data_IF_519542469395
#
_entry.id   IF_519542469395
#
_cell.length_a   1.000
_cell.length_b   1.000
_cell.length_c   1.000
_cell.angle_alpha   90.00
_cell.angle_beta   90.00
_cell.angle_gamma   90.00
#
_symmetry.space_group_name_H-M   'P 1'
#
loop_
_entity.id
_entity.type
_entity.pdbx_description
1 polymer ?
#
# COMPACT_ATOMS: atom_id res chain seq x y z
N UNK A 1 13.24 49.17 58.53
CA UNK A 1 11.97 48.47 59.20
C UNK A 1 10.63 49.36 58.34
N UNK A 2 10.29 48.67 57.12
CA UNK A 2 9.10 48.10 57.91
C UNK A 2 8.19 47.03 56.17
N UNK A 3 8.42 46.31 56.21
CA UNK A 3 7.75 45.39 54.91
C UNK A 3 6.49 45.42 55.11
N UNK A 4 5.43 45.37 54.54
CA UNK A 4 3.80 45.17 54.24
C UNK A 4 3.70 44.11 54.20
N UNK A 5 2.63 44.39 55.29
CA UNK A 5 1.55 42.99 55.63
C UNK A 5 1.32 41.99 54.30
N UNK A 6 1.09 40.88 54.39
CA UNK A 6 0.98 39.51 54.28
C UNK A 6 -0.85 39.86 53.96
N UNK A 7 -1.54 39.52 53.26
CA UNK A 7 -3.22 38.90 53.71
C UNK A 7 -3.23 37.81 54.21
N UNK A 8 -4.48 37.69 54.35
CA UNK A 8 -4.81 36.55 55.35
C UNK A 8 -4.83 34.96 54.19
N UNK A 9 -4.55 34.12 54.27
CA UNK A 9 -4.83 32.79 53.07
C UNK A 9 -6.62 32.46 53.88
N UNK A 10 -7.23 32.55 52.77
CA UNK A 10 -8.46 31.96 52.71
C UNK A 10 -8.59 30.26 52.09
N UNK A 11 -9.64 29.52 52.86
CA UNK A 11 -9.49 28.25 52.99
C UNK A 11 -9.60 27.39 51.56
N UNK A 12 -8.69 26.68 51.28
CA UNK A 12 -8.74 25.76 50.28
C UNK A 12 -9.56 24.23 51.11
N UNK A 13 -10.28 23.77 50.04
CA UNK A 13 -11.03 22.62 50.88
C UNK A 13 -9.88 21.10 50.71
N UNK A 14 -9.45 20.64 51.53
CA UNK A 14 -8.67 19.74 51.82
C UNK A 14 -9.23 18.02 50.65
N UNK A 15 -9.01 17.48 49.60
CA UNK A 15 -9.40 16.41 49.52
C UNK A 15 -9.17 15.31 50.38
N UNK A 16 -10.15 14.02 50.13
CA UNK A 16 -9.83 13.25 51.07
C UNK A 16 -8.76 12.22 50.49
N UNK A 17 -8.10 10.93 50.95
CA UNK A 17 -7.35 9.97 50.65
C UNK A 17 -8.06 9.07 50.45
N UNK A 18 -7.81 8.61 49.20
CA UNK A 18 -8.10 7.59 47.96
C UNK A 18 -7.73 5.96 48.68
N UNK A 19 -8.44 5.20 49.06
CA UNK A 19 -8.12 3.72 49.63
C UNK A 19 -7.14 3.07 48.81
N UNK A 20 -5.84 1.99 49.01
CA UNK A 20 -5.41 1.63 48.34
C UNK A 20 -5.71 0.24 48.17
N UNK A 21 -6.13 0.08 46.41
CA UNK A 21 -6.56 -1.58 46.05
C UNK A 21 -5.35 -2.27 46.70
N UNK A 22 -6.41 -3.96 46.53
CA UNK A 22 -5.01 -4.82 46.86
C UNK A 22 -4.39 -5.26 45.80
N UNK A 23 -3.51 -5.32 45.74
CA UNK A 23 -2.37 -6.17 44.89
C UNK A 23 -2.83 -8.00 44.78
N UNK A 24 -3.50 -7.52 43.12
CA UNK A 24 -4.02 -9.53 42.82
C UNK A 24 -3.23 -10.15 42.33
N UNK A 25 -2.43 -11.18 42.65
CA UNK A 25 -1.39 -12.19 42.49
C UNK A 25 -1.33 -12.44 41.07
N UNK A 26 -0.18 -11.91 40.21
CA UNK A 26 0.17 -12.70 39.04
C UNK A 26 0.23 -14.24 39.16
N UNK A 27 -0.63 -14.66 37.64
CA UNK A 27 -0.46 -16.09 37.56
C UNK A 27 0.79 -16.91 37.23
N UNK A 28 1.15 -17.81 36.88
CA UNK A 28 2.41 -17.81 36.25
C UNK A 28 2.69 -17.93 34.47
N UNK A 29 3.75 -16.99 34.06
CA UNK A 29 3.98 -17.12 32.84
C UNK A 29 3.93 -18.96 32.21
N UNK A 30 2.80 -19.21 31.05
CA UNK A 30 2.71 -20.08 30.26
C UNK A 30 2.93 -19.54 28.82
N UNK A 31 4.39 -20.12 28.16
CA UNK A 31 4.51 -19.65 26.99
C UNK A 31 4.05 -18.76 25.87
N UNK A 32 5.20 -17.51 25.65
CA UNK A 32 4.30 -16.45 25.22
C UNK A 32 4.58 -17.18 23.46
N UNK A 33 3.38 -17.37 22.75
CA UNK A 33 2.74 -17.27 20.90
C UNK A 33 3.12 -15.69 20.79
N UNK A 34 4.76 -15.62 20.71
CA UNK A 34 5.08 -13.96 19.54
C UNK A 34 4.37 -14.22 19.18
N UNK A 35 3.02 -13.57 18.80
CA UNK A 35 2.32 -13.18 17.39
C UNK A 35 2.82 -13.00 16.48
N UNK A 36 3.42 -13.44 15.04
CA UNK A 36 4.46 -13.03 14.07
C UNK A 36 4.15 -11.04 13.95
N UNK A 37 5.47 -10.67 14.52
CA UNK A 37 5.22 -9.34 13.88
C UNK A 37 5.26 -9.15 12.04
N UNK A 38 4.37 -8.99 11.69
CA UNK A 38 4.01 -8.48 10.39
C UNK A 38 4.69 -7.54 10.05
N UNK A 39 5.99 -7.13 9.61
CA UNK A 39 6.78 -6.09 9.28
C UNK A 39 6.18 -5.55 8.15
N UNK A 40 5.49 -4.31 8.43
CA UNK A 40 5.15 -3.42 7.39
C UNK A 40 5.85 -3.45 6.48
N UNK A 41 5.41 -3.34 5.12
CA UNK A 41 6.68 -3.38 3.82
C UNK A 41 7.27 -2.47 4.04
N UNK A 42 8.55 -3.14 3.96
CA UNK A 42 9.98 -2.32 4.20
C UNK A 42 10.01 -1.59 2.88
N UNK A 43 10.02 -0.47 2.66
CA UNK A 43 10.06 0.40 1.96
C UNK A 43 11.30 0.65 0.98
N UNK A 44 12.11 0.66 1.51
CA UNK A 44 13.87 0.57 1.48
C UNK A 44 13.77 -0.96 0.20
N UNK A 45 13.21 -2.00 0.76
CA UNK A 45 13.23 -3.47 0.13
C UNK A 45 12.53 -3.19 -1.34
N UNK A 46 11.06 -2.57 -1.23
CA UNK A 46 10.34 -2.16 -2.41
C UNK A 46 11.04 -1.58 -3.69
N UNK A 47 12.25 -0.49 -2.88
CA UNK A 47 12.64 0.27 -4.04
C UNK A 47 13.79 -0.47 -4.53
N UNK A 48 14.44 -1.05 -4.04
CA UNK A 48 15.52 -2.04 -4.60
C UNK A 48 15.02 -3.17 -5.53
N UNK A 49 14.30 -3.54 -4.89
CA UNK A 49 13.60 -4.72 -6.02
C UNK A 49 12.42 -4.17 -7.28
N UNK A 50 12.71 -2.78 -7.13
CA UNK A 50 11.72 -2.30 -8.08
C UNK A 50 12.45 -2.12 -9.49
N UNK A 51 13.97 -1.50 -8.96
CA UNK A 51 15.64 -0.74 -9.84
C UNK A 51 16.00 -2.41 -9.64
N UNK A 52 15.25 -3.30 -9.45
CA UNK A 52 16.25 -4.98 -9.79
C UNK A 52 16.05 -5.46 -11.44
N UNK A 53 16.83 -4.77 -12.36
CA UNK A 53 16.93 -4.92 -13.77
C UNK A 53 17.12 -6.32 -13.88
N UNK A 54 17.55 -7.68 -12.61
CA UNK A 54 17.72 -8.97 -12.97
C UNK A 54 16.43 -10.21 -12.66
N UNK A 55 14.98 -9.22 -12.69
CA UNK A 55 13.92 -10.01 -12.96
C UNK A 55 13.86 -11.25 -12.46
N UNK A 56 14.42 -11.27 -10.94
CA UNK A 56 15.08 -12.98 -10.34
C UNK A 56 13.61 -12.73 -9.20
N UNK A 57 12.82 -11.84 -8.92
CA UNK A 57 11.52 -11.58 -8.19
C UNK A 57 10.39 -11.67 -9.40
N UNK A 58 8.72 -12.47 -9.53
CA UNK A 58 7.91 -12.40 -10.07
C UNK A 58 7.19 -10.82 -9.28
N UNK A 59 7.87 -9.43 -10.16
CA UNK A 59 7.57 -8.33 -9.57
C UNK A 59 5.85 -8.00 -9.95
N UNK A 60 5.41 -8.70 -10.88
CA UNK A 60 4.03 -8.11 -11.46
C UNK A 60 2.86 -8.21 -10.24
N UNK A 61 2.83 -9.29 -9.43
CA UNK A 61 1.75 -9.22 -8.91
C UNK A 61 1.61 -7.98 -7.74
N UNK A 62 2.84 -8.09 -7.00
CA UNK A 62 2.86 -7.30 -5.82
C UNK A 62 3.38 -5.22 -5.96
N UNK A 63 3.68 -5.40 -7.15
CA UNK A 63 3.83 -3.94 -8.00
C UNK A 63 3.02 -3.61 -9.05
N UNK A 64 1.81 -4.55 -8.97
CA UNK A 64 1.21 -3.55 -10.11
C UNK A 64 0.14 -2.72 -10.01
N UNK A 65 -0.15 -2.61 -8.64
CA UNK A 65 -0.72 -1.22 -7.85
C UNK A 65 0.51 -0.18 -8.37
N UNK A 66 1.78 0.14 -8.21
CA UNK A 66 2.49 1.01 -7.78
C UNK A 66 2.91 1.35 -9.41
N UNK A 67 2.79 0.20 -10.19
CA UNK A 67 3.29 0.70 -11.98
C UNK A 67 1.84 1.33 -12.54
N UNK A 68 1.05 0.80 -11.89
CA UNK A 68 -0.59 1.63 -12.06
C UNK A 68 -0.52 2.85 -11.72
N UNK A 69 -0.10 3.52 -10.55
CA UNK A 69 0.04 4.32 -10.31
C UNK A 69 0.96 5.67 -10.89
N UNK A 70 2.46 4.97 -10.65
CA UNK A 70 3.36 5.73 -11.82
C UNK A 70 3.12 6.08 -13.46
N UNK A 71 2.07 4.85 -13.82
CA UNK A 71 1.50 5.00 -15.02
C UNK A 71 0.65 5.95 -15.52
N UNK A 72 -0.20 5.75 -14.40
CA UNK A 72 -1.34 7.33 -14.53
C UNK A 72 -0.97 8.24 -14.34
N UNK A 73 0.50 8.70 -13.19
CA UNK A 73 0.56 9.95 -13.04
C UNK A 73 1.34 10.49 -14.39
N UNK A 74 2.37 9.68 -14.80
CA UNK A 74 3.39 9.79 -16.25
C UNK A 74 2.06 10.05 -17.00
N UNK A 75 1.24 9.24 -17.57
CA UNK A 75 0.13 9.54 -18.78
C UNK A 75 -0.59 10.68 -18.45
N UNK A 76 -0.82 11.34 -16.88
CA UNK A 76 -1.98 12.58 -16.50
C UNK A 76 -0.40 13.68 -16.91
N UNK A 77 0.52 13.54 -16.61
CA UNK A 77 1.60 14.79 -17.03
C UNK A 77 2.09 15.03 -18.57
N UNK A 78 2.03 13.59 -18.89
CA UNK A 78 2.31 13.55 -20.50
C UNK A 78 0.39 14.14 -21.46
N UNK A 79 -0.27 13.82 -21.08
CA UNK A 79 -1.97 14.64 -21.68
C UNK A 79 -1.63 16.14 -21.29
N UNK A 80 -1.46 16.36 -20.17
CA UNK A 80 -1.20 17.89 -19.73
C UNK A 80 -0.72 18.91 -20.75
N UNK A 81 0.74 18.25 -20.55
CA UNK A 81 2.10 19.00 -21.92
C UNK A 81 1.32 18.81 -23.09
N UNK A 82 0.23 17.77 -23.24
CA UNK A 82 -0.21 17.35 -25.34
C UNK A 82 -1.32 18.36 -24.96
N UNK A 83 -1.74 18.93 -23.95
CA UNK A 83 -3.03 19.97 -24.25
C UNK A 83 -2.38 21.27 -24.57
N UNK A 84 -1.16 21.66 -23.50
CA UNK A 84 -0.50 22.76 -23.96
C UNK A 84 -0.29 22.94 -25.26
N UNK A 85 0.84 21.65 -25.54
CA UNK A 85 1.18 21.77 -26.44
C UNK A 85 -0.29 21.92 -28.16
N UNK A 86 -1.41 21.63 -27.84
CA UNK A 86 -2.63 21.39 -28.62
C UNK A 86 -2.70 22.98 -28.68
N UNK A 87 -2.52 23.81 -27.59
CA UNK A 87 -3.16 24.97 -27.36
C UNK A 87 -1.99 26.02 -28.60
N UNK A 88 -0.72 25.56 -28.27
CA UNK A 88 0.11 26.22 -28.57
C UNK A 88 0.61 25.93 -30.69
N UNK A 89 -0.34 24.98 -30.93
CA UNK A 89 -0.51 24.62 -32.15
C UNK A 89 -2.07 25.60 -33.07
N UNK A 90 -2.75 25.92 -31.98
CA UNK A 90 -3.44 26.57 -32.68
C UNK A 90 -3.75 27.71 -32.99
N UNK A 91 -2.39 27.88 -32.23
CA UNK A 91 -2.51 29.61 -32.51
C UNK A 91 -1.45 29.54 -34.36
N UNK A 92 -1.05 28.74 -34.89
CA UNK A 92 -0.26 28.44 -35.78
C UNK A 92 -1.19 27.86 -37.42
N UNK A 93 -2.26 27.07 -36.57
CA UNK A 93 -3.41 26.10 -36.94
C UNK A 93 -4.35 25.95 -36.19
N UNK A 94 -5.99 26.40 -36.16
CA UNK A 94 -7.13 26.23 -35.05
C UNK A 94 -7.27 24.68 -35.36
N UNK A 95 -7.37 24.36 -36.78
CA UNK A 95 -7.65 22.79 -36.99
C UNK A 95 -6.67 21.65 -36.92
N UNK A 96 -5.13 22.03 -36.68
CA UNK A 96 -4.53 21.12 -36.05
C UNK A 96 -4.24 20.68 -34.80
N UNK A 97 -4.29 22.37 -34.40
CA UNK A 97 -4.35 22.36 -33.02
C UNK A 97 -6.01 21.45 -32.09
N UNK A 98 -6.67 21.77 -32.89
CA UNK A 98 -8.06 21.12 -32.22
C UNK A 98 -8.17 19.63 -32.44
N UNK A 99 -7.27 18.64 -33.87
CA UNK A 99 -7.40 17.45 -33.86
C UNK A 99 -6.04 16.86 -33.03
N UNK A 100 -5.42 17.41 -32.37
CA UNK A 100 -4.01 17.26 -31.68
C UNK A 100 -4.84 16.95 -30.24
N UNK A 101 -5.68 17.91 -29.78
CA UNK A 101 -5.99 18.18 -28.51
C UNK A 101 -7.24 16.92 -28.51
N UNK A 102 -8.17 16.40 -29.38
CA UNK A 102 -8.66 15.65 -29.56
C UNK A 102 -8.70 14.09 -29.18
N UNK A 103 -7.06 13.36 -30.10
CA UNK A 103 -6.10 12.77 -29.86
C UNK A 103 -5.28 12.55 -28.77
N UNK A 104 -5.41 13.94 -28.12
CA UNK A 104 -4.50 13.57 -26.37
C UNK A 104 -5.61 12.96 -25.02
N UNK A 105 -7.09 13.63 -25.49
CA UNK A 105 -8.00 13.60 -24.47
C UNK A 105 -8.41 12.19 -25.11
N UNK A 106 -8.24 11.57 -26.26
CA UNK A 106 -8.77 10.06 -26.39
C UNK A 106 -7.48 9.33 -26.24
N UNK A 107 -6.70 9.31 -26.20
CA UNK A 107 -5.43 8.56 -26.36
C UNK A 107 -5.02 8.25 -24.97
N UNK A 108 -4.93 9.23 -24.47
CA UNK A 108 -4.75 9.34 -22.89
C UNK A 108 -5.69 8.10 -22.19
N UNK A 109 -7.10 8.54 -21.87
CA UNK A 109 -7.66 7.02 -21.24
C UNK A 109 -7.62 5.78 -21.93
N UNK A 110 -7.62 5.97 -23.51
CA UNK A 110 -7.35 4.55 -23.77
C UNK A 110 -5.89 3.63 -23.67
N UNK A 111 -4.40 4.43 -23.51
CA UNK A 111 -3.66 3.53 -22.94
C UNK A 111 -3.84 3.58 -21.33
N UNK A 112 -4.80 4.11 -20.66
CA UNK A 112 -4.79 3.72 -19.32
C UNK A 112 -5.90 2.25 -19.09
N UNK A 113 -6.61 2.08 -19.84
CA UNK A 113 -7.31 1.05 -20.01
C UNK A 113 -6.53 -0.11 -21.05
N UNK A 114 -5.63 -0.11 -21.62
CA UNK A 114 -5.01 -0.86 -22.22
C UNK A 114 -3.97 -1.34 -21.15
N UNK A 115 -2.87 -0.19 -20.16
CA UNK A 115 -2.06 -0.92 -18.99
C UNK A 115 -2.99 -1.13 -18.03
N UNK A 116 -4.54 -0.85 -17.58
CA UNK A 116 -5.16 -1.62 -16.96
C UNK A 116 -5.31 -3.33 -17.23
N UNK A 117 -5.78 -3.57 -18.28
CA UNK A 117 -6.12 -4.78 -19.09
C UNK A 117 -5.05 -5.73 -18.73
N UNK A 118 -3.75 -5.16 -18.89
CA UNK A 118 -2.50 -5.73 -19.71
C UNK A 118 -2.10 -6.54 -18.02
N UNK A 119 -2.12 -5.68 -17.06
CA UNK A 119 -1.98 -5.67 -15.54
C UNK A 119 -2.39 -6.55 -14.45
N UNK A 120 -4.11 -6.79 -15.60
CA UNK A 120 -5.11 -7.65 -15.21
C UNK A 120 -4.82 -9.18 -15.62
N UNK A 121 -4.65 -8.97 -16.81
CA UNK A 121 -4.07 -10.22 -17.82
C UNK A 121 -2.68 -11.21 -16.98
N UNK A 122 -1.60 -9.81 -16.37
CA UNK A 122 -0.53 -10.54 -15.86
C UNK A 122 -1.03 -11.24 -14.56
N UNK A 123 -1.57 -10.77 -13.88
CA UNK A 123 -2.43 -11.05 -12.36
C UNK A 123 -3.00 -11.74 -12.60
N UNK A 124 -3.87 -12.52 -13.55
CA UNK A 124 -4.57 -13.51 -13.37
C UNK A 124 -3.71 -14.63 -14.08
N UNK A 125 -2.53 -14.49 -14.94
CA UNK A 125 -2.11 -15.86 -15.35
C UNK A 125 -1.12 -16.30 -14.20
N UNK A 126 -0.45 -15.42 -13.12
CA UNK A 126 0.02 -15.76 -12.33
C UNK A 126 -0.33 -16.33 -10.91
N UNK A 127 -1.95 -16.02 -10.70
CA UNK A 127 -2.57 -16.47 -10.23
C UNK A 127 -3.29 -17.45 -10.58
N UNK A 128 -3.45 -17.86 -11.82
CA UNK A 128 -3.83 -19.49 -12.39
C UNK A 128 -2.60 -20.03 -11.77
N UNK A 129 -1.18 -20.01 -12.50
CA UNK A 129 -0.15 -20.75 -12.19
C UNK A 129 0.16 -21.18 -10.58
N UNK A 130 -0.39 -20.21 -9.33
CA UNK A 130 -0.31 -20.69 -8.18
C UNK A 130 -1.18 -21.83 -7.79
N UNK A 131 -2.87 -21.32 -8.39
CA UNK A 131 -3.64 -22.33 -8.20
C UNK A 131 -3.58 -23.66 -8.59
N UNK A 132 -2.87 -23.86 -9.69
CA UNK A 132 -2.35 -25.51 -10.07
C UNK A 132 -1.14 -25.94 -9.36
N UNK A 133 -0.49 -25.58 -9.14
CA UNK A 133 0.49 -25.75 -7.98
C UNK A 133 -0.18 -26.41 -6.53
N UNK A 134 -0.88 -25.56 -5.78
CA UNK A 134 -1.84 -26.09 -5.06
C UNK A 134 -2.33 -27.08 -4.64
N UNK A 135 -3.17 -27.86 -5.99
CA UNK A 135 -3.62 -28.43 -6.42
C UNK A 135 -2.76 -30.16 -6.23
N UNK A 136 -1.75 -29.96 -6.94
CA UNK A 136 -0.95 -30.97 -6.56
C UNK A 136 -0.54 -31.19 -5.35
N UNK A 137 -0.24 -30.08 -4.54
CA UNK A 137 0.77 -30.80 -3.24
C UNK A 137 -0.57 -31.33 -2.44
N UNK A 138 -1.94 -30.92 -2.39
CA UNK A 138 -2.86 -31.43 -1.45
C UNK A 138 -3.26 -33.17 -2.31
N UNK A 139 -2.52 -33.34 -3.48
CA UNK A 139 -2.81 -34.34 -3.86
C UNK A 139 -1.91 -35.59 -3.50
N UNK A 140 -0.84 -34.81 -3.47
CA UNK A 140 0.60 -35.89 -2.84
C UNK A 140 0.39 -36.06 -1.32
N UNK A 141 -0.10 -35.11 -0.35
CA UNK A 141 -0.66 -35.54 0.57
C UNK A 141 -1.35 -36.38 1.06
N UNK A 142 -2.75 -36.24 0.40
CA UNK A 142 -3.91 -37.25 0.30
C UNK A 142 -3.09 -38.65 -0.32
N UNK A 143 -2.16 -38.95 -1.13
CA UNK A 143 -1.55 -40.04 -1.51
C UNK A 143 -0.93 -40.94 -0.30
N UNK A 144 0.04 -39.83 0.28
CA UNK A 144 0.57 -40.23 1.71
C UNK A 144 0.27 -40.72 2.65
N UNK A 145 -1.12 -40.01 2.97
CA UNK A 145 -2.13 -40.33 3.59
C UNK A 145 -2.48 -41.78 3.45
N UNK A 146 -2.70 -41.63 2.48
CA UNK A 146 -3.82 -43.20 1.49
C UNK A 146 -2.49 -43.95 1.79
N UNK A 147 -1.52 -43.93 1.65
CA UNK A 147 -0.03 -45.06 1.97
C UNK A 147 -0.02 -45.19 2.86
N UNK A 148 0.18 -44.79 4.30
CA UNK A 148 0.75 -44.96 5.19
C UNK A 148 -0.87 -45.39 5.95
N UNK A 149 -2.20 -45.70 5.31
CA UNK A 149 -3.24 -46.37 6.17
C UNK A 149 -3.53 -47.99 5.53
N UNK A 150 -2.48 -48.47 4.96
CA UNK A 150 -2.65 -49.60 4.55
C UNK A 150 -1.72 -50.14 4.98
#
# INVERSE_FOLDING_TARGET
MTQPPTPPNGDEPRQPPYPEQPQQNQPPEFGGYQAPRDQGPNAAGFFKALFDFSFKSFVTIKFAAVIYGVALLLIGVLALVGIIIAFITMTESAAAGLLTLLLVLVAAPFYLILIRLTLELYVSMIRTAQNTAATTSELENLRREMSQRR
#
